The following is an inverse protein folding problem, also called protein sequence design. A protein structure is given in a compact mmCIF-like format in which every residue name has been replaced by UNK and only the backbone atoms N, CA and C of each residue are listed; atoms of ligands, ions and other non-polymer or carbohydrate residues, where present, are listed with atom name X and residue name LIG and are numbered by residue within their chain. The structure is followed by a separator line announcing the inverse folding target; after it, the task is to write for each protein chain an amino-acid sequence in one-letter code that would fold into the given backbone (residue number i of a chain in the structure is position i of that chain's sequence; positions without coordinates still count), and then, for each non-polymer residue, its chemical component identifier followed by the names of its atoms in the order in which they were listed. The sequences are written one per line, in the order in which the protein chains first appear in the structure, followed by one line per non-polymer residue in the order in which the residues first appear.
data_IF_147466613225
#
_entry.id   IF_147466613225
#
_cell.length_a   1.000
_cell.length_b   1.000
_cell.length_c   1.000
_cell.angle_alpha   90.00
_cell.angle_beta   90.00
_cell.angle_gamma   90.00
#
_symmetry.space_group_name_H-M   'P 1'
#
loop_
_entity.id
_entity.type
_entity.pdbx_description
1 polymer ?
#
# COMPACT_ATOMS: atom_id res chain seq x y z
N UNK A 1 28.99 -16.56 -13.42
CA UNK A 1 27.44 -16.50 -12.91
C UNK A 1 27.19 -14.88 -12.21
N UNK A 2 27.13 -13.88 -12.77
CA UNK A 2 27.17 -12.11 -12.20
C UNK A 2 25.95 -12.66 -11.28
N UNK A 3 25.51 -12.78 -9.97
CA UNK A 3 24.62 -11.89 -9.03
C UNK A 3 24.80 -10.32 -8.96
N UNK A 4 24.74 -9.57 -9.96
CA UNK A 4 25.12 -8.19 -9.10
C UNK A 4 23.90 -7.64 -8.88
N UNK A 5 22.82 -8.15 -8.79
CA UNK A 5 21.32 -7.70 -8.59
C UNK A 5 21.17 -7.89 -6.91
N UNK A 6 21.54 -6.94 -6.60
CA UNK A 6 21.00 -6.75 -4.80
C UNK A 6 19.57 -7.08 -4.43
N UNK A 7 19.81 -7.47 -3.42
CA UNK A 7 18.49 -8.40 -2.75
C UNK A 7 17.29 -6.91 -2.77
N UNK A 8 17.84 -5.99 -2.94
CA UNK A 8 16.68 -4.61 -2.96
C UNK A 8 15.83 -4.30 -4.16
N UNK A 9 16.46 -5.25 -5.37
CA UNK A 9 15.90 -4.94 -6.66
C UNK A 9 14.65 -6.29 -7.18
N UNK A 10 14.54 -7.28 -5.81
CA UNK A 10 13.68 -8.06 -6.61
C UNK A 10 12.80 -7.89 -5.40
N UNK A 11 10.87 -8.32 -6.14
CA UNK A 11 10.09 -8.02 -5.92
C UNK A 11 9.78 -9.24 -4.99
N UNK A 12 8.91 -9.04 -3.56
CA UNK A 12 8.89 -9.97 -2.05
C UNK A 12 7.51 -10.78 -3.20
N UNK A 13 7.35 -12.28 -2.52
CA UNK A 13 6.22 -13.13 -3.25
C UNK A 13 6.19 -14.07 -2.02
N UNK A 14 4.37 -14.62 -2.07
CA UNK A 14 4.05 -15.58 -0.65
C UNK A 14 4.30 -16.68 -1.05
N UNK A 15 4.38 -17.93 -0.39
CA UNK A 15 4.99 -18.84 -0.66
C UNK A 15 4.05 -19.87 0.08
N UNK A 16 3.16 -20.85 0.14
CA UNK A 16 2.86 -21.53 1.14
C UNK A 16 3.24 -22.99 0.96
N UNK A 17 3.50 -23.39 2.07
CA UNK A 17 4.09 -24.98 2.41
C UNK A 17 3.45 -25.42 2.96
N UNK A 18 3.00 -26.77 2.78
CA UNK A 18 2.29 -27.84 3.41
C UNK A 18 3.18 -28.52 4.22
N UNK A 19 2.90 -28.44 5.25
CA UNK A 19 4.17 -28.75 6.72
C UNK A 19 3.89 -30.42 6.65
N UNK A 20 3.21 -30.85 6.33
CA UNK A 20 2.94 -32.61 5.77
C UNK A 20 3.56 -33.46 4.76
N UNK A 21 3.28 -32.71 3.86
CA UNK A 21 3.68 -32.92 2.46
C UNK A 21 4.92 -32.23 2.12
N UNK A 22 5.58 -31.54 2.94
CA UNK A 22 6.49 -30.38 2.34
C UNK A 22 6.36 -29.75 1.13
N UNK A 23 5.49 -29.71 0.61
CA UNK A 23 4.87 -29.42 -0.94
C UNK A 23 4.59 -27.68 -0.85
N UNK A 24 5.40 -26.71 -1.58
CA UNK A 24 5.63 -25.33 -1.83
C UNK A 24 4.56 -24.87 -3.02
N UNK A 25 4.11 -23.94 -2.75
CA UNK A 25 3.14 -23.68 -3.38
C UNK A 25 3.15 -22.67 -3.50
N UNK A 26 3.35 -21.50 -4.96
CA UNK A 26 3.41 -19.68 -4.77
C UNK A 26 2.29 -19.27 -4.59
N UNK A 27 1.72 -18.66 -3.83
CA UNK A 27 0.36 -17.71 -3.70
C UNK A 27 0.31 -16.56 -4.72
N UNK A 28 1.68 -16.17 -4.93
CA UNK A 28 1.25 -14.23 -5.16
C UNK A 28 2.41 -14.71 -7.20
N UNK A 29 2.29 -15.90 -7.33
CA UNK A 29 3.36 -16.07 -8.88
C UNK A 29 2.78 -14.61 -10.14
N UNK A 30 1.54 -14.53 -9.78
CA UNK A 30 0.88 -13.66 -10.98
C UNK A 30 0.62 -12.26 -10.49
N UNK A 31 1.28 -12.10 -9.03
CA UNK A 31 0.88 -10.45 -8.51
C UNK A 31 2.18 -9.61 -8.63
N UNK A 32 1.96 -9.25 -9.32
CA UNK A 32 3.18 -8.53 -9.66
C UNK A 32 3.60 -7.15 -8.47
N UNK A 33 2.59 -6.65 -7.52
CA UNK A 33 3.10 -5.56 -6.47
C UNK A 33 3.92 -6.12 -5.41
N UNK A 34 5.20 -5.90 -5.00
CA UNK A 34 5.94 -6.04 -4.20
C UNK A 34 5.41 -6.43 -2.52
N UNK A 35 5.37 -7.65 -2.35
CA UNK A 35 4.67 -7.98 -0.14
C UNK A 35 5.40 -7.56 0.33
N UNK A 36 4.98 -6.69 1.41
CA UNK A 36 5.55 -6.49 2.38
C UNK A 36 4.95 -7.15 4.16
N UNK A 37 3.95 -6.36 4.44
CA UNK A 37 3.79 -6.86 5.98
C UNK A 37 2.68 -8.54 5.21
N UNK A 38 2.71 -9.17 6.22
CA UNK A 38 1.72 -10.53 6.10
C UNK A 38 1.63 -10.59 7.67
N UNK A 39 0.31 -11.78 7.73
CA UNK A 39 -0.42 -11.68 8.37
C UNK A 39 -1.93 -12.88 8.30
N UNK A 40 -1.47 -14.34 8.82
CA UNK A 40 -2.95 -14.96 8.81
C UNK A 40 -3.81 -14.42 9.82
N UNK A 41 -5.47 -14.98 9.56
CA UNK A 41 -6.41 -14.29 9.93
C UNK A 41 -6.71 -15.55 10.71
N UNK A 42 -6.72 -15.75 12.02
CA UNK A 42 -7.42 -16.96 12.88
C UNK A 42 -8.62 -17.06 12.61
N UNK A 43 -9.52 -15.89 12.42
CA UNK A 43 -10.98 -15.67 12.52
C UNK A 43 -11.71 -16.19 11.58
N UNK A 44 -11.20 -15.98 10.02
CA UNK A 44 -11.88 -16.24 8.53
C UNK A 44 -10.98 -17.29 7.70
N UNK A 45 -9.86 -17.07 8.18
CA UNK A 45 -8.88 -18.60 7.80
C UNK A 45 -8.48 -17.66 6.31
N UNK A 46 -8.23 -16.27 6.24
CA UNK A 46 -7.28 -15.40 5.34
C UNK A 46 -6.66 -15.30 5.20
N UNK A 47 -5.76 -14.91 4.70
CA UNK A 47 -4.04 -14.37 4.37
C UNK A 47 -4.49 -12.86 4.36
N UNK A 48 -4.26 -12.02 4.98
CA UNK A 48 -4.05 -10.18 4.71
C UNK A 48 -2.78 -9.98 4.58
N UNK A 49 -2.31 -9.18 3.58
CA UNK A 49 -1.04 -8.45 3.66
C UNK A 49 -0.98 -7.05 2.78
N UNK A 50 0.06 -6.34 2.93
CA UNK A 50 0.04 -4.79 1.98
C UNK A 50 1.37 -5.44 1.19
N UNK A 51 1.29 -4.82 -0.41
CA UNK A 51 2.44 -4.93 -1.07
C UNK A 51 2.27 -3.09 -1.80
N UNK A 52 3.91 -2.84 -1.60
CA UNK A 52 3.66 -1.88 -2.96
C UNK A 52 3.15 -1.91 -4.85
N UNK A 53 2.46 -1.02 -5.17
CA UNK A 53 2.33 -1.34 -6.42
C UNK A 53 2.89 0.18 -6.98
N UNK A 54 4.05 -0.07 -7.74
CA UNK A 54 4.33 1.26 -8.00
C UNK A 54 4.83 2.86 -6.87
N UNK A 55 3.91 3.15 -6.43
CA UNK A 55 4.54 4.27 -5.54
C UNK A 55 3.48 4.60 -4.21
N UNK A 56 2.39 3.86 -4.42
CA UNK A 56 1.49 3.39 -3.22
C UNK A 56 1.05 2.05 -2.82
N UNK A 57 0.97 1.93 -1.46
CA UNK A 57 0.87 0.61 -0.72
C UNK A 57 -0.57 0.27 -0.34
N UNK A 58 -0.77 -1.07 -0.71
CA UNK A 58 -2.15 -1.51 -0.57
C UNK A 58 -2.51 -2.57 0.16
N UNK A 59 -3.72 -2.63 0.67
CA UNK A 59 -3.89 -4.01 1.50
C UNK A 59 -4.67 -4.73 0.49
N UNK A 60 -4.45 -6.13 0.66
CA UNK A 60 -4.91 -7.42 0.21
C UNK A 60 -5.45 -8.78 0.91
N UNK A 61 -5.96 -9.22 0.51
CA UNK A 61 -6.89 -10.46 1.12
C UNK A 61 -6.36 -11.63 0.11
N UNK A 62 -6.49 -12.71 0.92
CA UNK A 62 -6.39 -14.17 -0.03
C UNK A 62 -6.66 -15.19 0.32
N UNK A 63 -7.49 -15.95 -0.12
CA UNK A 63 -8.00 -17.30 0.19
C UNK A 63 -6.99 -18.12 0.03
N UNK A 64 -6.16 -19.15 0.73
CA UNK A 64 -4.96 -19.76 0.22
C UNK A 64 -5.46 -21.00 -0.42
N UNK A 65 -6.92 -21.43 0.00
CA UNK A 65 -7.19 -22.72 -1.02
C UNK A 65 -7.48 -22.67 -2.22
N UNK A 66 -8.36 -21.22 -2.69
CA UNK A 66 -9.02 -21.34 -4.02
C UNK A 66 -7.47 -19.88 -4.86
N UNK A 67 -6.41 -19.55 -4.22
CA UNK A 67 -5.90 -18.64 -4.65
C UNK A 67 -6.39 -17.10 -5.36
N UNK A 68 -7.79 -17.44 -5.02
CA UNK A 68 -8.63 -15.65 -5.19
C UNK A 68 -7.48 -14.50 -4.06
N UNK A 69 -6.77 -13.55 -4.98
CA UNK A 69 -6.56 -12.54 -4.57
C UNK A 69 -7.68 -11.31 -4.55
N UNK A 70 -7.72 -10.46 -3.43
CA UNK A 70 -8.87 -9.37 -3.53
C UNK A 70 -8.01 -8.27 -3.17
N UNK A 71 -7.64 -6.92 -3.42
CA UNK A 71 -7.36 -5.59 -2.90
C UNK A 71 -8.82 -5.36 -1.92
N UNK A 72 -8.07 -4.71 -1.41
CA UNK A 72 -9.19 -4.07 0.18
C UNK A 72 -9.44 -2.58 0.03
N UNK A 73 -11.02 -2.15 -0.17
CA UNK A 73 -10.97 -0.83 -0.63
C UNK A 73 -10.42 0.25 0.84
N UNK A 74 -9.55 0.95 0.46
CA UNK A 74 -8.71 2.28 1.57
C UNK A 74 -9.29 3.54 1.30
N UNK A 75 -8.80 4.01 2.48
CA UNK A 75 -8.82 5.32 2.84
C UNK A 75 -7.88 6.08 2.65
N UNK A 76 -6.72 6.04 1.93
CA UNK A 76 -5.60 6.27 2.07
C UNK A 76 -4.74 5.53 1.38
N UNK A 77 -3.74 6.78 0.44
CA UNK A 77 -3.00 6.25 -0.72
C UNK A 77 -2.36 4.80 -0.65
N UNK A 78 -1.16 4.66 1.46
CA UNK A 78 0.10 4.72 1.79
C UNK A 78 -0.77 4.26 2.94
N UNK A 79 -0.87 2.72 3.02
CA UNK A 79 -1.20 1.55 4.08
C UNK A 79 0.28 1.13 4.61
N UNK A 80 0.01 1.56 6.23
CA UNK A 80 1.02 1.53 7.07
C UNK A 80 0.83 -0.13 7.48
N UNK A 81 1.02 0.12 9.06
CA UNK A 81 1.07 -1.38 9.43
C UNK A 81 -0.08 -1.66 9.35
N UNK A 82 -0.90 -2.93 9.54
CA UNK A 82 -1.72 -3.10 10.52
C UNK A 82 -1.94 -4.32 11.62
N UNK A 83 -2.96 -4.66 12.09
CA UNK A 83 -2.77 -5.63 13.07
C UNK A 83 -4.75 -5.82 12.94
N UNK A 84 -4.64 -7.32 12.82
CA UNK A 84 -5.65 -8.44 13.35
C UNK A 84 -6.35 -8.72 14.39
N UNK A 85 -7.48 -8.62 14.75
CA UNK A 85 -7.56 -9.15 15.93
C UNK A 85 -8.35 -11.21 16.20
N UNK A 86 -7.33 -11.35 17.27
CA UNK A 86 -7.63 -12.70 17.00
C UNK A 86 -9.58 -13.94 17.28
N UNK A 87 -10.07 -12.91 17.58
CA UNK A 87 -11.30 -13.45 18.34
C UNK A 87 -12.70 -12.55 17.32
N UNK A 88 -12.23 -11.78 16.83
CA UNK A 88 -13.26 -10.82 15.88
C UNK A 88 -12.88 -10.55 14.40
N UNK A 89 -13.79 -10.11 14.07
CA UNK A 89 -13.41 -9.67 12.39
C UNK A 89 -12.93 -8.71 12.28
N UNK A 90 -12.35 -7.89 12.91
CA UNK A 90 -11.54 -6.61 13.05
C UNK A 90 -10.21 -6.55 12.80
N UNK A 91 -9.98 -5.06 11.93
CA UNK A 91 -8.51 -5.05 11.98
C UNK A 91 -8.54 -3.53 12.34
N UNK A 92 -7.50 -3.29 12.43
CA UNK A 92 -6.62 -2.07 12.84
C UNK A 92 -5.51 -1.63 11.82
N UNK A 93 -5.71 -0.61 11.70
CA UNK A 93 -4.36 -0.04 10.62
C UNK A 93 -4.06 1.54 10.32
N UNK A 94 -2.82 2.00 10.31
CA UNK A 94 -2.36 3.17 9.65
C UNK A 94 -2.53 3.59 8.31
N UNK A 95 -3.07 4.89 7.86
CA UNK A 95 -2.76 5.37 6.39
C UNK A 95 -2.56 6.81 5.93
N UNK A 96 -1.84 7.11 5.35
CA UNK A 96 -1.56 8.22 4.85
C UNK A 96 -1.35 8.18 3.79
N UNK A 97 -1.48 9.99 3.16
CA UNK A 97 -1.87 10.14 1.18
C UNK A 97 -0.35 11.40 1.49
N UNK A 98 -0.13 11.76 0.50
CA UNK A 98 0.33 12.74 -0.20
C UNK A 98 0.23 13.91 0.34
N UNK A 99 -1.20 14.21 0.83
CA UNK A 99 -1.21 15.88 1.45
C UNK A 99 -1.69 15.20 2.88
N UNK A 100 -1.27 14.36 3.56
CA UNK A 100 -1.29 14.00 5.11
C UNK A 100 -0.51 13.47 5.85
N UNK A 101 -0.17 13.44 6.62
CA UNK A 101 0.04 12.28 7.68
C UNK A 101 -0.71 10.64 8.21
N UNK A 102 0.01 10.37 9.46
CA UNK A 102 -0.43 9.27 9.74
C UNK A 102 -1.92 9.36 10.19
N UNK A 103 -2.80 8.58 9.89
CA UNK A 103 -4.22 8.40 10.43
C UNK A 103 -4.62 7.39 10.70
N UNK A 104 -5.32 6.66 11.70
CA UNK A 104 -5.56 5.45 12.73
C UNK A 104 -7.10 4.89 11.94
N UNK A 105 -7.14 4.15 11.53
CA UNK A 105 -8.29 3.29 11.62
C UNK A 105 -8.79 1.89 11.97
N UNK A 106 -9.86 1.44 12.02
CA UNK A 106 -10.54 0.25 12.60
C UNK A 106 -11.43 0.23 11.46
N UNK A 107 -11.00 -1.70 11.08
CA UNK A 107 -11.79 -2.13 9.78
C UNK A 107 -12.88 -3.33 10.48
N UNK A 108 -14.28 -3.66 10.31
CA UNK A 108 -14.85 -4.15 10.19
C UNK A 108 -14.55 -5.56 8.57
N UNK A 109 -13.73 -6.80 9.01
CA UNK A 109 -13.45 -7.65 8.03
C UNK A 109 -14.68 -8.45 7.29
N UNK A 110 -15.99 -8.56 8.09
CA UNK A 110 -17.46 -8.80 7.02
C UNK A 110 -17.67 -7.92 6.02
N UNK A 111 -17.14 -6.53 6.34
CA UNK A 111 -18.30 -5.54 5.76
C UNK A 111 -16.91 -4.55 4.83
N UNK A 112 -15.78 -4.89 5.39
CA UNK A 112 -14.20 -4.11 4.88
C UNK A 112 -14.83 -2.83 4.80
N UNK A 113 -15.66 -2.23 5.53
CA UNK A 113 -15.74 -0.92 5.73
C UNK A 113 -14.87 -0.14 7.50
N UNK A 114 -13.87 0.68 6.36
CA UNK A 114 -12.66 1.39 7.40
C UNK A 114 -13.64 2.16 7.92
N UNK A 115 -13.63 2.39 9.39
CA UNK A 115 -13.44 3.85 10.37
C UNK A 115 -12.55 4.39 10.87
N UNK A 116 -12.05 5.71 10.82
CA UNK A 116 -11.30 6.59 11.26
C UNK A 116 -11.56 6.74 12.51
N UNK A 117 -10.11 6.60 13.20
CA UNK A 117 -10.43 6.45 14.94
C UNK A 117 -9.80 7.64 15.32
N UNK A 118 -8.84 8.14 14.39
CA UNK A 118 -7.61 9.28 15.04
C UNK A 118 -7.08 9.71 13.80
N UNK A 119 -7.56 10.80 13.76
CA UNK A 119 -6.49 11.94 12.62
C UNK A 119 -5.34 12.83 13.40
N UNK A 120 -4.53 11.96 13.56
CA UNK A 120 -2.89 12.35 13.85
C UNK A 120 -2.48 13.32 13.08
N UNK A 121 -2.85 13.85 11.77
CA UNK A 121 -2.85 15.06 11.04
C UNK A 121 -2.96 15.94 11.59
N UNK A 122 -4.25 15.89 11.64
CA UNK A 122 -5.02 17.07 12.40
C UNK A 122 -4.50 17.51 13.88
N UNK A 123 -4.20 16.71 14.30
CA UNK A 123 -3.94 16.80 15.76
C UNK A 123 -2.17 17.90 16.14
N UNK A 124 -1.42 17.32 14.75
CA UNK A 124 0.09 18.08 14.93
C UNK A 124 0.31 19.06 13.79
N UNK A 125 -0.56 18.68 12.72
CA UNK A 125 -0.51 20.24 11.98
C UNK A 125 -1.89 21.03 11.66
N UNK A 126 -3.20 20.98 12.42
CA UNK A 126 -4.50 21.51 12.23
C UNK A 126 -4.16 23.43 11.35
N UNK A 127 -2.95 23.57 12.11
CA UNK A 127 -2.81 24.80 12.11
C UNK A 127 -2.01 24.93 10.28
N UNK A 128 -1.48 23.57 9.81
CA UNK A 128 -1.03 24.12 8.65
C UNK A 128 -1.52 23.42 7.54
N UNK A 129 -1.43 24.85 6.62
CA UNK A 129 -2.06 24.34 5.33
C UNK A 129 -0.97 23.57 4.49
N UNK A 130 -1.53 22.64 4.02
CA UNK A 130 -0.77 21.16 3.23
C UNK A 130 -0.99 21.94 1.55
N UNK A 131 -0.33 21.63 0.81
CA UNK A 131 -0.52 21.70 -0.86
C UNK A 131 -1.27 20.33 -1.09
N UNK A 132 -1.64 20.18 -2.41
CA UNK A 132 -1.82 18.93 -3.37
C UNK A 132 -0.81 18.19 -4.07
N UNK A 133 -1.33 16.97 -4.15
CA UNK A 133 -0.36 15.66 -4.64
C UNK A 133 -1.53 15.30 -5.93
N UNK A 134 -0.90 15.41 -6.91
CA UNK A 134 -1.58 14.36 -8.29
C UNK A 134 -0.65 13.46 -8.94
N UNK A 135 -1.25 12.46 -9.20
CA UNK A 135 -0.29 11.75 -9.86
C UNK A 135 0.06 12.20 -11.91
N UNK A 136 1.35 11.68 -11.92
CA UNK A 136 1.82 12.14 -13.16
C UNK A 136 2.28 11.01 -13.82
N UNK A 137 1.55 10.66 -15.08
CA UNK A 137 2.48 9.61 -15.66
C UNK A 137 2.73 10.07 -17.51
N UNK A 138 3.90 9.49 -18.01
CA UNK A 138 4.15 10.10 -19.05
C UNK A 138 5.11 8.86 -19.92
N UNK A 139 4.96 8.88 -21.00
CA UNK A 139 5.55 7.56 -21.92
C UNK A 139 6.86 8.41 -22.48
N UNK A 140 7.97 7.88 -22.22
CA UNK A 140 9.68 7.99 -22.94
C UNK A 140 9.29 8.04 -23.72
N UNK A 141 10.63 8.59 -24.94
CA UNK A 141 11.11 8.12 -25.78
C UNK A 141 11.42 6.35 -26.36
N UNK A 142 11.63 5.33 -25.24
CA UNK A 142 11.56 3.93 -25.43
C UNK A 142 9.78 3.15 -25.53
N UNK A 143 8.82 3.82 -25.07
CA UNK A 143 7.72 3.82 -25.48
C UNK A 143 7.29 3.00 -23.54
N UNK A 144 8.07 3.38 -23.00
CA UNK A 144 8.26 2.84 -21.31
C UNK A 144 7.02 4.13 -20.10
N UNK A 145 6.08 3.53 -19.97
CA UNK A 145 5.58 4.76 -18.91
C UNK A 145 5.74 4.65 -17.58
N UNK A 146 6.57 5.76 -17.72
CA UNK A 146 6.95 6.88 -16.49
C UNK A 146 5.64 7.63 -15.35
N UNK A 147 5.97 6.60 -13.94
CA UNK A 147 4.91 7.32 -12.92
C UNK A 147 6.05 8.35 -11.92
N UNK A 148 5.03 9.25 -12.15
CA UNK A 148 5.72 10.22 -11.34
C UNK A 148 4.55 10.87 -10.51
N UNK A 149 4.82 12.39 -9.47
CA UNK A 149 3.82 12.99 -8.79
C UNK A 149 4.26 13.94 -8.80
N UNK A 150 3.43 15.27 -8.57
CA UNK A 150 3.31 16.56 -9.03
C UNK A 150 2.70 17.10 -7.52
N UNK A 151 4.09 17.46 -6.95
CA UNK A 151 3.78 18.85 -5.74
C UNK A 151 3.12 19.55 -5.75
N UNK A 152 2.22 20.53 -5.26
CA UNK A 152 1.41 21.29 -5.75
C UNK A 152 1.45 22.48 -3.94
N UNK A 153 1.93 24.00 -4.18
CA UNK A 153 1.91 24.36 -2.88
C UNK A 153 0.63 24.45 -2.63
N UNK A 154 0.13 25.25 -1.00
CA UNK A 154 -1.55 25.44 -0.94
C UNK A 154 -1.49 27.00 -1.63
N UNK A 155 -2.94 26.88 -2.05
CA UNK A 155 -3.24 28.14 -2.54
C UNK A 155 -2.27 27.93 -4.22
N UNK A 156 -1.95 27.31 -5.27
CA UNK A 156 -1.32 26.96 -5.96
C UNK A 156 -2.74 27.59 -7.28
N UNK A 157 -1.35 28.76 -7.69
CA UNK A 157 -2.41 29.69 -9.30
C UNK A 157 -1.25 29.12 -10.68
N UNK A 158 -2.20 28.21 -11.24
CA UNK A 158 -1.47 28.36 -12.65
C UNK A 158 -1.04 29.42 -13.70
N UNK A 159 -1.50 30.79 -12.85
CA UNK A 159 -0.90 31.69 -13.71
C UNK A 159 0.37 32.48 -13.45
N UNK A 160 1.06 31.61 -12.67
CA UNK A 160 2.08 32.45 -11.64
C UNK A 160 2.80 31.31 -12.00
N UNK A 161 4.45 31.95 -12.08
CA UNK A 161 6.23 30.87 -12.35
C UNK A 161 6.10 30.56 -11.04
N UNK A 162 6.70 29.41 -10.65
CA UNK A 162 7.55 28.35 -9.22
C UNK A 162 8.73 28.13 -9.52
N UNK A 163 9.35 28.14 -8.42
CA UNK A 163 10.74 27.06 -8.73
C UNK A 163 10.14 25.80 -9.12
N UNK A 164 10.81 24.83 -9.71
CA UNK A 164 11.22 23.43 -9.67
C UNK A 164 12.03 22.50 -9.11
N UNK A 165 11.46 21.44 -7.84
CA UNK A 165 12.73 20.54 -7.99
C UNK A 165 12.11 19.13 -8.16
N UNK A 166 12.83 18.66 -8.89
CA UNK A 166 12.92 17.61 -9.91
C UNK A 166 13.70 16.45 -8.71
N UNK A 167 13.33 15.65 -8.34
CA UNK A 167 14.11 14.15 -7.44
C UNK A 167 13.13 13.05 -8.35
N UNK A 168 14.37 12.31 -8.74
CA UNK A 168 14.24 10.94 -9.09
C UNK A 168 15.04 9.84 -8.43
N UNK A 169 14.61 8.62 -8.65
CA UNK A 169 15.56 7.30 -8.12
C UNK A 169 15.69 6.51 -9.13
#
# INVERSE_FOLDING_TARGET
LPSDRTPSKVDNQIFIIDIASRNVKPLTRNFNPSVEQIQWNVYDNLLYFTALDRDCKHLYRADVKSGKILAIAEPEEYMGRFALADKAPVMTFSGQSASNTDRLYRMDLKTLKPTQLVDLHALRFGDVEFGTCEAWDFVNSRGDTICGRFYLPPHFDPSKKYPLIVNYY
#
